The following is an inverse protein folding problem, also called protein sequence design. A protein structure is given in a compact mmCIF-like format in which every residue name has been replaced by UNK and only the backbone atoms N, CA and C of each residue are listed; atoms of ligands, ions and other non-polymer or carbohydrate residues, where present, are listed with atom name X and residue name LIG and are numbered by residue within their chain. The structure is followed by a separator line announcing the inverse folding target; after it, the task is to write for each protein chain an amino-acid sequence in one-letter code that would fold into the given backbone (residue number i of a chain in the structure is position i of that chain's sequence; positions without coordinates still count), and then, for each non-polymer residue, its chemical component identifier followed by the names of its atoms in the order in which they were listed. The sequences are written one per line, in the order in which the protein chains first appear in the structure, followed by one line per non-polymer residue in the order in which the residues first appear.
data_IF_391625300311
#
_entry.id   IF_391625300311
#
_cell.length_a   1.000
_cell.length_b   1.000
_cell.length_c   1.000
_cell.angle_alpha   90.00
_cell.angle_beta   90.00
_cell.angle_gamma   90.00
#
_symmetry.space_group_name_H-M   'P 1'
#
loop_
_entity.id
_entity.type
_entity.pdbx_description
1 polymer ?
#
# COMPACT_ATOMS: atom_id res chain seq x y z
N UNK A 1 12.96 4.32 -17.05
CA UNK A 1 12.67 4.67 -15.92
C UNK A 1 10.86 5.78 -16.27
N UNK A 2 10.17 5.41 -15.16
CA UNK A 2 8.97 5.74 -15.52
C UNK A 2 8.97 7.34 -15.33
N UNK A 3 8.42 8.29 -16.38
CA UNK A 3 8.20 9.05 -15.91
C UNK A 3 6.89 9.50 -15.17
N UNK A 4 7.31 10.21 -14.18
CA UNK A 4 6.47 10.59 -13.06
C UNK A 4 5.47 11.57 -13.44
N UNK A 5 4.43 11.77 -13.43
CA UNK A 5 3.32 13.22 -13.65
C UNK A 5 3.32 13.72 -12.36
N UNK A 6 3.66 15.05 -12.38
CA UNK A 6 3.47 15.58 -11.49
C UNK A 6 2.42 16.75 -11.23
N UNK A 7 1.58 16.52 -10.43
CA UNK A 7 0.20 17.79 -10.25
C UNK A 7 0.80 18.85 -9.18
N UNK A 8 0.46 19.81 -10.10
CA UNK A 8 0.94 20.73 -9.49
C UNK A 8 -0.38 21.86 -8.56
N UNK A 9 -1.39 21.17 -8.77
CA UNK A 9 -1.81 21.92 -7.48
C UNK A 9 -2.46 20.96 -6.48
N UNK A 10 -2.21 19.87 -6.30
CA UNK A 10 -1.58 18.79 -5.41
C UNK A 10 -0.44 19.35 -4.49
N UNK A 11 0.64 19.49 -5.40
CA UNK A 11 1.90 19.60 -5.39
C UNK A 11 2.31 18.19 -5.03
N UNK A 12 1.55 17.74 -5.64
CA UNK A 12 2.38 16.16 -5.27
C UNK A 12 2.64 15.11 -6.76
N UNK A 13 3.31 13.98 -7.09
CA UNK A 13 3.26 13.39 -8.11
C UNK A 13 1.93 12.81 -8.29
N UNK A 14 1.20 12.56 -9.38
CA UNK A 14 -0.32 11.77 -9.22
C UNK A 14 0.46 10.42 -9.11
N UNK A 15 -1.14 9.78 -8.50
CA UNK A 15 -1.16 8.61 -8.01
C UNK A 15 -0.27 8.08 -6.33
N UNK A 16 0.10 9.41 -6.20
CA UNK A 16 0.86 8.85 -4.85
C UNK A 16 0.36 9.85 -3.77
N UNK A 17 0.74 9.72 -2.48
CA UNK A 17 0.09 9.95 -1.18
C UNK A 17 0.86 11.07 -0.28
N UNK A 18 0.62 11.76 -0.17
CA UNK A 18 1.54 12.66 1.26
C UNK A 18 1.57 11.42 2.42
N UNK A 19 2.14 12.00 3.34
CA UNK A 19 1.79 11.01 5.26
C UNK A 19 0.10 11.80 5.58
N UNK A 20 0.62 13.18 5.29
CA UNK A 20 -1.08 13.80 5.73
C UNK A 20 -2.26 12.66 5.10
N UNK A 21 -2.23 12.51 3.57
CA UNK A 21 -3.35 12.08 3.37
C UNK A 21 -3.19 10.24 3.54
N UNK A 22 -2.19 9.66 3.64
CA UNK A 22 -1.87 8.84 4.30
C UNK A 22 -2.89 8.45 5.72
N UNK A 23 -2.65 9.03 6.84
CA UNK A 23 -2.58 9.36 7.96
C UNK A 23 -4.64 9.48 7.72
N UNK A 24 -4.80 10.74 7.00
CA UNK A 24 -6.27 10.92 6.94
C UNK A 24 -6.93 9.53 6.30
N UNK A 25 -6.33 8.70 5.47
CA UNK A 25 -6.89 7.48 4.92
C UNK A 25 -7.24 5.89 5.63
N UNK A 26 -6.13 5.81 6.82
CA UNK A 26 -5.97 4.83 7.43
C UNK A 26 -6.08 5.19 8.73
N UNK A 27 -6.20 6.79 9.45
CA UNK A 27 -6.77 6.97 10.39
C UNK A 27 -5.48 6.49 11.35
N UNK A 28 -4.07 6.82 10.84
CA UNK A 28 -3.24 6.39 11.72
C UNK A 28 -2.78 7.65 12.24
N UNK A 29 -1.60 8.03 13.28
CA UNK A 29 -1.15 8.58 13.62
C UNK A 29 0.20 8.94 13.18
N UNK A 30 1.07 10.30 12.92
CA UNK A 30 2.13 10.16 12.33
C UNK A 30 3.29 8.94 12.94
N UNK A 31 3.07 8.65 14.37
CA UNK A 31 4.11 7.84 14.84
C UNK A 31 4.19 6.17 14.59
N UNK A 32 2.59 5.99 14.60
CA UNK A 32 2.25 4.75 13.67
C UNK A 32 2.43 4.65 12.37
N UNK A 33 2.58 5.28 11.79
CA UNK A 33 3.70 5.61 10.45
C UNK A 33 4.86 5.63 10.56
N UNK A 34 5.58 6.44 11.60
CA UNK A 34 7.17 5.83 11.50
C UNK A 34 7.53 4.54 11.82
N UNK A 35 6.26 4.18 12.73
CA UNK A 35 6.84 2.57 13.13
C UNK A 35 6.42 1.64 12.13
N UNK A 36 5.52 1.79 11.07
CA UNK A 36 5.50 1.08 9.85
C UNK A 36 6.51 1.34 9.07
N UNK A 37 7.08 2.14 8.98
CA UNK A 37 8.56 2.32 7.95
C UNK A 37 9.96 1.47 8.64
N UNK A 38 9.53 1.87 10.21
CA UNK A 38 10.95 1.61 11.05
C UNK A 38 10.70 -0.32 10.46
N UNK A 39 9.25 -0.95 10.67
CA UNK A 39 9.34 -2.41 10.25
C UNK A 39 9.50 -2.66 8.93
N UNK A 40 9.74 -1.64 8.29
CA UNK A 40 9.51 -1.95 6.28
C UNK A 40 8.09 -2.03 6.15
N UNK A 41 6.91 -2.00 6.95
CA UNK A 41 5.79 -2.17 6.24
C UNK A 41 5.26 -0.98 5.20
N UNK A 42 6.12 0.00 5.54
CA UNK A 42 5.76 1.24 4.69
C UNK A 42 7.42 1.87 4.13
N UNK A 43 7.13 2.15 3.02
CA UNK A 43 8.24 2.83 2.33
C UNK A 43 8.21 3.86 1.56
N UNK A 44 8.93 5.18 1.54
CA UNK A 44 9.16 6.08 1.33
C UNK A 44 9.20 5.29 -0.54
N UNK A 45 8.38 5.85 -1.70
CA UNK A 45 8.12 5.42 -2.81
C UNK A 45 8.96 6.51 -3.58
N UNK A 46 8.72 7.83 -3.44
CA UNK A 46 9.72 8.90 -3.54
C UNK A 46 9.32 9.99 -3.17
N UNK A 47 10.72 10.79 -3.34
CA UNK A 47 10.27 12.08 -2.38
C UNK A 47 11.10 13.38 -3.30
N UNK A 48 10.37 14.34 -2.65
CA UNK A 48 10.11 15.74 -3.79
C UNK A 48 10.30 16.67 -3.15
N UNK A 49 11.32 17.49 -2.79
CA UNK A 49 11.81 18.57 -1.72
C UNK A 49 11.11 18.72 -0.57
N UNK A 50 12.11 16.93 -0.18
CA UNK A 50 12.12 16.86 1.26
C UNK A 50 11.30 16.05 1.77
N UNK A 51 9.86 16.07 1.07
CA UNK A 51 8.70 15.25 1.68
C UNK A 51 8.39 13.92 0.99
N UNK A 52 8.04 13.39 1.77
CA UNK A 52 7.71 11.69 1.45
C UNK A 52 6.74 11.37 0.64
N UNK A 53 6.47 10.28 -0.61
CA UNK A 53 5.65 10.65 -0.87
C UNK A 53 5.31 8.94 -1.26
N UNK A 54 3.89 8.21 -1.14
CA UNK A 54 3.77 6.66 -0.58
C UNK A 54 2.94 6.03 -2.68
N UNK A 55 2.97 5.21 -2.88
CA UNK A 55 2.40 5.06 -3.90
C UNK A 55 0.81 4.31 -3.75
N UNK A 56 0.30 5.18 -4.53
CA UNK A 56 -1.50 4.85 -3.93
C UNK A 56 -1.98 3.56 -4.01
N UNK A 57 -1.18 2.94 -4.83
CA UNK A 57 -1.99 1.18 -5.47
C UNK A 57 -1.36 0.50 -3.89
N UNK A 58 -0.89 0.72 -3.00
CA UNK A 58 -0.12 0.25 -2.47
C UNK A 58 -0.68 0.31 -0.85
N UNK A 59 -1.77 1.40 -0.89
CA UNK A 59 -2.70 1.90 0.30
C UNK A 59 -3.70 0.83 0.62
N UNK A 60 -4.36 0.29 -0.45
CA UNK A 60 -5.33 -0.74 -0.49
C UNK A 60 -4.63 -1.44 0.92
N UNK A 61 -3.84 -1.78 0.80
CA UNK A 61 -3.02 -3.00 1.76
C UNK A 61 -3.64 -2.96 3.36
N UNK A 62 -2.31 -1.33 3.15
CA UNK A 62 -2.29 -0.62 4.67
C UNK A 62 -3.93 -0.57 4.97
N UNK A 63 -5.10 0.16 4.07
CA UNK A 63 -5.99 0.66 4.22
C UNK A 63 -7.30 -0.07 5.02
N UNK A 64 -7.18 -1.35 4.51
CA UNK A 64 -7.60 -3.33 4.64
C UNK A 64 -6.85 -3.54 6.21
N UNK A 65 -5.87 -3.38 6.45
CA UNK A 65 -5.09 -3.96 7.29
C UNK A 65 -5.36 -2.93 8.20
N UNK A 66 -5.50 -2.00 8.50
CA UNK A 66 -6.15 -0.32 9.07
C UNK A 66 -7.55 -0.94 9.50
N UNK A 67 -8.16 -1.22 9.05
CA UNK A 67 -9.77 -1.50 9.13
C UNK A 67 -9.55 -2.63 10.29
N UNK A 68 -8.96 -3.93 9.58
CA UNK A 68 -8.79 -4.80 10.67
C UNK A 68 -8.97 -4.51 11.93
N UNK A 69 -7.23 -3.98 12.35
CA UNK A 69 -6.47 -3.17 13.51
C UNK A 69 -7.97 -2.71 14.26
N UNK A 70 -8.63 -1.28 13.59
CA UNK A 70 -9.87 -1.13 14.36
C UNK A 70 -11.26 -2.07 14.92
N UNK A 71 -11.34 -3.24 14.14
CA UNK A 71 -12.47 -3.73 14.17
C UNK A 71 -11.87 -5.18 15.30
N UNK A 72 -10.97 -4.70 15.65
CA UNK A 72 -10.69 -6.62 16.09
C UNK A 72 -9.38 -6.02 17.51
N UNK A 73 -9.32 -4.42 17.63
CA UNK A 73 -8.14 -3.99 18.94
C UNK A 73 -6.87 -4.28 18.43
N UNK A 74 -6.42 -4.17 17.36
CA UNK A 74 -4.66 -4.91 17.25
C UNK A 74 -3.84 -3.39 17.42
N UNK A 75 -2.66 -4.30 17.60
CA UNK A 75 -1.49 -3.01 17.71
C UNK A 75 -0.95 -3.01 16.41
N UNK A 76 -0.39 -2.25 16.32
CA UNK A 76 0.31 -1.32 14.92
C UNK A 76 1.11 -2.54 14.71
N UNK A 77 1.52 -3.54 14.79
CA UNK A 77 2.72 -4.46 14.47
C UNK A 77 1.84 -5.55 13.71
N UNK A 78 0.23 -6.02 14.13
CA UNK A 78 -0.40 -6.75 13.34
C UNK A 78 -0.93 -6.19 11.74
N UNK A 79 -0.72 -5.14 12.03
CA UNK A 79 -0.94 -4.22 10.76
C UNK A 79 0.09 -4.88 9.61
N UNK A 80 1.38 -4.65 10.10
CA UNK A 80 2.47 -5.12 9.26
C UNK A 80 2.27 -6.79 8.65
N UNK A 81 2.03 -7.91 9.73
CA UNK A 81 1.56 -9.06 9.58
C UNK A 81 0.36 -9.29 8.42
N UNK A 82 -0.84 -8.10 8.96
CA UNK A 82 -1.84 -8.21 8.28
C UNK A 82 -1.43 -7.51 6.18
N UNK A 83 -0.57 -6.74 6.61
CA UNK A 83 -0.30 -6.23 4.84
C UNK A 83 0.55 -7.39 4.28
N UNK A 84 1.60 -7.94 4.88
CA UNK A 84 2.25 -9.28 4.33
C UNK A 84 1.22 -10.25 3.80
N UNK A 85 0.30 -10.85 4.42
CA UNK A 85 -0.29 -11.89 4.23
C UNK A 85 -1.42 -11.15 2.89
N UNK A 86 -2.46 -10.10 3.29
CA UNK A 86 -2.95 -9.73 2.02
C UNK A 86 -1.92 -9.54 0.55
N UNK A 87 -0.81 -8.88 0.90
CA UNK A 87 0.12 -8.96 -0.46
C UNK A 87 0.37 -10.39 -0.92
N UNK A 88 0.19 -11.43 -0.02
CA UNK A 88 0.72 -12.81 -0.39
C UNK A 88 -0.23 -12.89 -0.84
N UNK A 89 -1.69 -13.30 -0.54
CA UNK A 89 -3.29 -13.46 -1.10
C UNK A 89 -3.34 -12.96 -2.59
N UNK A 90 -2.74 -11.72 -2.80
CA UNK A 90 -2.87 -11.20 -3.70
C UNK A 90 -2.05 -11.72 -5.20
N UNK A 91 -0.97 -11.98 -4.43
CA UNK A 91 -0.10 -12.63 -5.48
C UNK A 91 -0.43 -14.23 -5.54
N UNK A 92 -1.35 -14.70 -5.11
CA UNK A 92 -1.27 -16.16 -5.02
C UNK A 92 -3.11 -16.45 -5.98
N UNK A 93 -3.70 -14.91 -5.72
CA UNK A 93 -5.06 -14.96 -6.67
C UNK A 93 -4.29 -14.59 -7.93
N UNK A 94 -3.26 -13.67 -8.17
CA UNK A 94 -2.64 -13.38 -9.68
C UNK A 94 -2.12 -14.82 -10.14
N UNK A 95 -1.32 -15.60 -9.37
CA UNK A 95 -0.82 -17.26 -10.33
C UNK A 95 -1.85 -17.86 -10.24
N UNK A 96 -2.64 -18.12 -9.64
CA UNK A 96 -4.45 -18.61 -9.92
C UNK A 96 -4.77 -18.23 -11.60
N UNK A 97 -4.94 -17.04 -11.31
CA UNK A 97 -5.91 -16.25 -12.96
C UNK A 97 -4.93 -16.70 -13.85
N UNK A 98 -3.49 -16.65 -13.91
CA UNK A 98 -2.77 -16.80 -14.96
C UNK A 98 -2.49 -17.96 -15.37
N UNK A 99 -2.72 -18.94 -14.64
CA UNK A 99 -2.88 -20.56 -14.67
C UNK A 99 -4.15 -21.11 -15.33
N UNK A 100 -4.97 -19.97 -14.91
CA UNK A 100 -6.67 -20.58 -15.90
C UNK A 100 -6.52 -19.70 -17.22
N UNK A 101 -6.06 -18.88 -17.43
CA UNK A 101 -5.36 -18.83 -18.86
C UNK A 101 -4.74 -19.37 -19.33
N UNK A 102 -3.62 -19.80 -18.91
CA UNK A 102 -2.87 -20.99 -19.91
C UNK A 102 -3.58 -22.08 -20.21
N UNK A 103 -4.44 -22.49 -18.97
CA UNK A 103 -5.27 -23.58 -18.95
C UNK A 103 -6.08 -23.71 -20.26
N UNK A 104 -6.97 -22.31 -20.40
CA UNK A 104 -7.95 -21.71 -21.27
C UNK A 104 -7.34 -21.88 -22.81
N UNK A 105 -5.68 -21.51 -22.54
CA UNK A 105 -5.32 -21.43 -24.52
C UNK A 105 -5.30 -22.68 -24.66
N UNK A 106 -4.69 -23.88 -23.95
CA UNK A 106 -4.46 -25.37 -24.22
C UNK A 106 -5.58 -26.12 -24.41
N UNK A 107 -6.68 -26.11 -23.68
CA UNK A 107 -7.78 -26.21 -23.85
C UNK A 107 -8.50 -26.23 -25.00
N UNK A 108 -8.57 -27.32 -25.71
CA UNK A 108 -10.04 -27.34 -27.25
C UNK A 108 -11.77 -26.43 -26.72
#
# INVERSE_FOLDING_TARGET
MPIQVFDVKLQKPVDYLSIEEVTALCELSEEDIAELMDYGALNSDVVVDEEIFFAAQRMQFLKDACQHRRDYDLDVFAVVLLMGYLQEIADLKQQVADLQALLGQIAP
#
